data_IF_519144978160
#
_entry.id   IF_519144978160
#
_cell.length_a   1.000
_cell.length_b   1.000
_cell.length_c   1.000
_cell.angle_alpha   90.00
_cell.angle_beta   90.00
_cell.angle_gamma   90.00
#
_symmetry.space_group_name_H-M   'P 1'
#
loop_
_entity.id
_entity.type
_entity.pdbx_description
1 polymer ?
#
# COMPACT_ATOMS: atom_id res chain seq x y z
N UNK A 1 -2.91 23.63 26.74
CA UNK A 1 -4.00 23.89 25.58
C UNK A 1 -3.01 24.13 24.12
N UNK A 2 -1.97 24.96 24.05
CA UNK A 2 -1.26 25.10 22.95
C UNK A 2 -0.67 24.57 22.79
N UNK A 3 0.48 23.77 23.91
CA UNK A 3 1.26 22.73 23.63
C UNK A 3 0.25 21.00 22.96
N UNK A 4 -0.79 21.20 23.13
CA UNK A 4 -1.72 19.55 22.68
C UNK A 4 -2.10 20.62 21.40
N UNK A 5 -2.53 21.06 21.06
CA UNK A 5 -2.85 21.46 19.40
C UNK A 5 -1.43 21.10 18.60
N UNK A 6 -0.28 21.74 19.35
CA UNK A 6 0.87 21.92 18.87
C UNK A 6 1.39 19.96 18.22
N UNK A 7 1.28 19.33 19.55
CA UNK A 7 1.57 18.15 19.77
C UNK A 7 0.65 17.18 18.09
N UNK A 8 -0.59 17.37 18.25
CA UNK A 8 -2.04 17.20 17.09
C UNK A 8 -1.36 17.76 15.78
N UNK A 9 -1.10 18.99 15.68
CA UNK A 9 -0.55 19.27 14.36
C UNK A 9 0.53 18.71 13.47
N UNK A 10 1.79 18.34 14.81
CA UNK A 10 2.75 17.54 14.21
C UNK A 10 2.46 15.88 14.32
N UNK A 11 1.01 15.38 14.77
CA UNK A 11 0.71 13.84 15.07
C UNK A 11 0.49 13.85 13.09
N UNK A 12 -0.80 15.24 12.54
CA UNK A 12 -0.78 15.17 11.85
C UNK A 12 -0.35 15.46 10.59
N UNK A 13 0.56 15.97 10.22
CA UNK A 13 1.72 16.20 9.88
C UNK A 13 2.29 14.84 9.27
N UNK A 14 2.80 13.84 10.06
CA UNK A 14 4.03 12.56 10.34
C UNK A 14 2.82 11.68 9.40
N UNK A 15 0.97 11.59 9.85
CA UNK A 15 0.27 10.83 9.16
C UNK A 15 0.33 11.01 7.66
N UNK A 16 0.10 12.36 7.26
CA UNK A 16 -0.35 12.50 5.71
C UNK A 16 1.30 12.23 5.26
N UNK A 17 2.28 12.34 5.67
CA UNK A 17 3.79 12.15 5.08
C UNK A 17 3.81 10.59 4.98
N UNK A 18 3.44 9.82 5.67
CA UNK A 18 3.68 8.64 5.74
C UNK A 18 2.83 7.83 4.45
N UNK A 19 1.67 8.24 4.54
CA UNK A 19 0.28 7.71 3.45
C UNK A 19 0.58 8.35 2.23
N UNK A 20 1.19 9.72 1.98
CA UNK A 20 1.68 9.95 1.08
C UNK A 20 2.90 9.75 0.21
N UNK A 21 3.91 8.71 0.90
CA UNK A 21 5.01 8.35 0.79
C UNK A 21 4.79 6.70 0.35
N UNK A 22 3.31 6.27 0.91
CA UNK A 22 3.36 4.75 0.66
C UNK A 22 2.15 4.43 -0.93
N UNK A 23 1.65 6.31 -1.09
CA UNK A 23 0.88 6.17 -2.24
C UNK A 23 2.11 6.71 -3.38
N UNK A 24 2.89 6.89 -3.15
CA UNK A 24 4.44 6.95 -4.33
C UNK A 24 4.68 5.23 -4.81
N UNK A 25 4.73 4.48 -3.38
CA UNK A 25 5.34 3.38 -4.35
C UNK A 25 4.00 2.65 -4.87
N UNK A 26 3.12 3.12 -4.91
CA UNK A 26 1.70 2.61 -5.58
C UNK A 26 1.93 3.26 -6.66
N UNK A 27 1.90 4.45 -7.18
CA UNK A 27 2.14 5.32 -8.47
C UNK A 27 3.67 4.91 -9.41
N UNK A 28 4.40 4.21 -8.90
CA UNK A 28 5.50 3.46 -9.23
C UNK A 28 5.47 2.09 -9.69
N UNK A 29 4.31 1.56 -9.76
CA UNK A 29 3.23 0.37 -9.93
C UNK A 29 2.90 0.97 -11.74
N UNK A 30 3.71 0.37 -12.70
CA UNK A 30 2.79 0.66 -14.31
C UNK A 30 1.42 -0.01 -13.98
N UNK A 31 0.37 1.16 -14.15
CA UNK A 31 -0.99 0.60 -13.90
C UNK A 31 -1.65 -0.92 -15.00
N UNK A 32 -0.87 -0.38 -16.19
CA UNK A 32 -1.38 -1.23 -17.59
C UNK A 32 -0.41 -2.44 -17.31
N UNK A 33 0.61 -2.43 -16.85
CA UNK A 33 1.61 -3.62 -16.38
C UNK A 33 1.06 -4.34 -15.53
N UNK A 34 0.32 -4.30 -14.70
CA UNK A 34 -0.34 -4.67 -13.51
C UNK A 34 -1.62 -5.53 -13.72
N UNK A 35 -2.23 -4.85 -14.66
CA UNK A 35 -3.63 -5.55 -15.80
C UNK A 35 -3.47 -6.44 -16.50
N UNK A 36 -2.39 -6.05 -16.77
CA UNK A 36 -1.86 -7.34 -18.08
C UNK A 36 -1.57 -8.26 -17.12
N UNK A 37 -0.81 -8.37 -16.05
CA UNK A 37 -0.01 -9.76 -15.06
C UNK A 37 -1.00 -9.97 -14.20
N UNK A 38 -1.49 -9.07 -13.55
CA UNK A 38 -2.21 -9.82 -12.37
C UNK A 38 -3.75 -10.13 -12.68
N UNK A 39 -4.35 -11.21 -12.24
CA UNK A 39 -5.64 -11.98 -12.65
C UNK A 39 -6.31 -11.48 -11.25
N UNK A 40 -5.60 -11.94 -10.01
CA UNK A 40 -6.33 -11.51 -8.86
C UNK A 40 -5.53 -11.26 -7.20
N UNK A 41 -6.09 -10.37 -6.80
CA UNK A 41 -5.32 -10.15 -5.13
C UNK A 41 -6.13 -10.75 -4.57
N UNK A 42 -5.91 -11.38 -3.36
CA UNK A 42 -6.55 -11.52 -2.21
C UNK A 42 -5.62 -11.03 -0.73
N UNK A 43 -5.82 -10.61 0.08
CA UNK A 43 -5.44 -10.05 1.26
C UNK A 43 -6.19 -10.52 2.52
N UNK A 44 -5.10 -11.23 3.64
CA UNK A 44 -5.39 -11.67 4.63
C UNK A 44 -4.72 -10.77 5.52
N UNK A 45 -4.88 -11.15 6.64
CA UNK A 45 -4.38 -10.54 8.01
C UNK A 45 -2.63 -10.39 7.95
N UNK A 46 -1.96 -11.75 7.79
CA UNK A 46 -0.64 -11.99 7.75
C UNK A 46 0.03 -12.32 5.95
N UNK A 47 -1.16 -12.78 5.54
CA UNK A 47 -0.65 -13.12 3.87
C UNK A 47 -1.40 -12.23 2.82
N UNK A 48 -0.78 -12.37 1.63
CA UNK A 48 -1.00 -11.55 0.49
C UNK A 48 -0.87 -13.02 -0.52
N UNK A 49 -1.97 -13.02 -1.57
CA UNK A 49 -2.19 -14.21 -2.57
C UNK A 49 -2.24 -13.13 -3.69
N UNK A 50 -1.54 -13.59 -4.90
CA UNK A 50 -1.36 -13.14 -5.86
C UNK A 50 -1.40 -14.12 -6.83
N UNK A 51 -2.65 -14.23 -7.34
CA UNK A 51 -2.92 -14.82 -8.68
C UNK A 51 -2.55 -14.20 -10.41
N UNK A 52 -1.57 -14.70 -10.65
CA UNK A 52 -1.19 -14.21 -12.51
C UNK A 52 -1.94 -14.77 -13.46
N UNK A 53 -2.54 -14.04 -14.61
CA UNK A 53 -2.61 -14.61 -15.58
C UNK A 53 -2.29 -15.41 -16.03
N UNK A 54 -0.55 -15.98 -16.08
CA UNK A 54 0.35 -16.51 -16.90
C UNK A 54 0.06 -18.01 -15.86
N UNK A 55 -1.00 -18.04 -14.78
CA UNK A 55 -0.81 -19.25 -14.31
C UNK A 55 -0.03 -19.76 -12.85
N UNK A 56 0.78 -18.53 -12.61
CA UNK A 56 1.50 -18.94 -11.69
C UNK A 56 1.29 -18.20 -10.09
N UNK A 57 1.21 -18.47 -9.48
CA UNK A 57 0.70 -17.82 -7.64
C UNK A 57 1.84 -17.55 -7.36
N UNK A 58 1.72 -16.63 -6.47
CA UNK A 58 2.54 -15.98 -5.47
C UNK A 58 1.78 -15.98 -4.02
N UNK A 59 2.35 -16.39 -3.16
CA UNK A 59 1.66 -16.19 -2.23
C UNK A 59 3.29 -15.31 -1.08
N UNK A 60 2.96 -14.34 -0.23
CA UNK A 60 3.71 -13.91 0.82
C UNK A 60 3.42 -14.03 1.83
N UNK A 61 3.79 -14.24 3.30
CA UNK A 61 3.56 -13.86 4.06
C UNK A 61 4.12 -12.37 4.70
N UNK A 62 3.49 -11.58 5.20
CA UNK A 62 3.57 -10.15 5.64
C UNK A 62 4.26 -9.93 7.48
#
# INVERSE_FOLDING_TARGET
>A
MLILFYQLQKSISRFAHNTLDCLKYIRQLDEKLVRRLVEKITVFEDELDVEFKSGVDFNIEI
#
